data_IF_023509897609
#
_entry.id   IF_023509897609
#
_cell.length_a   1.000
_cell.length_b   1.000
_cell.length_c   1.000
_cell.angle_alpha   90.00
_cell.angle_beta   90.00
_cell.angle_gamma   90.00
#
_symmetry.space_group_name_H-M   'P 1'
#
loop_
_entity.id
_entity.type
_entity.pdbx_description
1 polymer ?
#
# COMPACT_ATOMS: atom_id res chain seq x y z
N UNK A 1 21.71 21.43 2.25
CA UNK A 1 20.28 21.16 1.82
C UNK A 1 20.06 19.57 2.03
N UNK A 2 21.28 18.40 1.44
CA UNK A 2 21.10 17.05 2.06
C UNK A 2 20.19 16.62 3.00
N UNK A 3 20.57 17.26 4.29
CA UNK A 3 20.12 16.79 5.57
C UNK A 3 18.96 17.34 5.76
N UNK A 4 18.14 18.58 5.36
CA UNK A 4 16.80 18.86 4.86
C UNK A 4 16.37 18.10 4.57
N UNK A 5 16.28 17.76 3.41
CA UNK A 5 15.73 17.25 2.54
C UNK A 5 15.65 15.68 3.38
N UNK A 6 16.55 14.79 3.98
CA UNK A 6 16.56 13.76 4.51
C UNK A 6 15.33 13.95 5.75
N UNK A 7 15.50 14.87 6.39
CA UNK A 7 14.43 14.84 7.87
C UNK A 7 13.25 15.79 7.78
N UNK A 8 12.77 16.66 6.87
CA UNK A 8 12.00 17.25 6.52
C UNK A 8 11.04 16.84 5.20
N UNK A 9 11.16 16.26 4.29
CA UNK A 9 10.80 16.14 3.17
C UNK A 9 9.02 15.06 3.52
N UNK A 10 9.09 13.71 4.75
CA UNK A 10 8.34 12.94 5.31
C UNK A 10 6.87 13.84 6.07
N UNK A 11 7.47 14.71 6.55
CA UNK A 11 6.75 15.41 7.61
C UNK A 11 6.48 16.77 7.21
N UNK A 12 6.71 17.20 5.81
CA UNK A 12 6.47 18.18 5.14
C UNK A 12 5.18 17.82 4.09
N UNK A 13 5.49 16.86 3.40
CA UNK A 13 4.44 16.51 1.90
C UNK A 13 3.62 15.30 2.91
N UNK A 14 4.39 14.17 3.69
CA UNK A 14 2.87 13.47 4.17
C UNK A 14 1.83 13.81 5.00
N UNK A 15 2.98 14.44 6.51
CA UNK A 15 2.03 15.63 7.48
C UNK A 15 1.57 16.37 6.67
N UNK A 16 2.04 17.52 5.79
CA UNK A 16 1.33 18.77 4.99
C UNK A 16 0.20 18.05 4.47
N UNK A 17 0.29 17.11 3.60
CA UNK A 17 -0.91 16.48 2.69
C UNK A 17 -2.06 16.07 3.75
N UNK A 18 -1.66 15.08 4.63
CA UNK A 18 -3.33 14.93 5.27
C UNK A 18 -3.10 15.57 6.31
N UNK A 19 -2.84 16.89 6.63
CA UNK A 19 -3.67 17.95 7.60
C UNK A 19 -4.32 18.96 6.39
N UNK A 20 -3.77 19.00 4.80
CA UNK A 20 -4.50 19.28 4.31
C UNK A 20 -6.15 18.73 3.77
N UNK A 21 -6.44 17.51 4.11
CA UNK A 21 -7.01 16.82 3.59
C UNK A 21 -8.07 16.76 4.62
N UNK A 22 -7.68 16.65 5.82
CA UNK A 22 -8.13 16.41 7.06
C UNK A 22 -9.21 17.72 7.31
N UNK A 23 -8.16 18.96 6.64
CA UNK A 23 -9.09 20.28 6.96
C UNK A 23 -9.73 20.57 5.67
N UNK A 24 -9.67 20.17 4.62
CA UNK A 24 -10.60 20.14 3.48
C UNK A 24 -11.87 19.02 3.76
N UNK A 25 -11.86 17.67 4.50
CA UNK A 25 -13.04 17.08 4.88
C UNK A 25 -14.02 18.07 5.46
N UNK A 26 -13.00 18.74 6.35
CA UNK A 26 -14.44 19.29 7.69
C UNK A 26 -14.45 20.71 7.41
N UNK A 27 -14.55 20.71 5.98
CA UNK A 27 -14.94 21.87 5.30
C UNK A 27 -15.82 21.83 4.25
N UNK A 28 -16.32 22.73 3.94
CA UNK A 28 -17.32 23.05 2.62
C UNK A 28 -16.51 22.70 1.34
N UNK A 29 -15.53 22.29 1.27
CA UNK A 29 -14.63 21.81 0.05
C UNK A 29 -14.56 20.37 -0.29
N UNK A 30 -15.21 20.39 -1.89
CA UNK A 30 -15.50 19.29 -2.51
C UNK A 30 -14.20 18.20 -2.35
N UNK A 31 -14.45 16.97 -2.30
CA UNK A 31 -13.52 15.99 -2.59
C UNK A 31 -12.85 15.88 -4.04
N UNK A 32 -13.75 15.80 -4.80
CA UNK A 32 -13.77 16.20 -6.10
C UNK A 32 -13.45 17.60 -6.56
N UNK A 33 -12.02 18.07 -7.46
CA UNK A 33 -11.23 17.70 -7.62
C UNK A 33 -9.63 17.19 -6.86
N UNK A 34 -10.35 18.04 -5.66
CA UNK A 34 -8.86 18.34 -4.53
C UNK A 34 -8.29 17.41 -3.65
N UNK A 35 -8.89 16.47 -3.52
CA UNK A 35 -8.25 15.45 -2.82
C UNK A 35 -6.74 14.94 -3.88
N UNK A 36 -7.53 14.55 -4.96
CA UNK A 36 -6.40 13.35 -5.82
C UNK A 36 -5.43 14.71 -6.51
N UNK A 37 -6.00 16.23 -6.49
CA UNK A 37 -4.81 16.37 -6.99
C UNK A 37 -4.07 17.19 -5.88
N UNK A 38 -4.40 16.76 -4.66
CA UNK A 38 -3.07 17.13 -3.04
C UNK A 38 -2.11 15.56 -3.08
N UNK A 39 -3.17 14.44 -3.38
CA UNK A 39 -2.37 13.34 -3.81
C UNK A 39 -1.45 13.38 -5.08
N UNK A 40 -1.46 13.89 -5.85
CA UNK A 40 -0.91 13.69 -7.32
C UNK A 40 0.36 14.64 -7.08
N UNK A 41 -0.06 15.80 -6.37
CA UNK A 41 1.39 17.00 -6.83
C UNK A 41 2.10 16.06 -5.28
N UNK A 42 2.10 15.53 -3.85
CA UNK A 42 2.64 14.60 -3.27
C UNK A 42 3.26 13.90 -3.42
N UNK A 43 2.73 12.78 -4.63
CA UNK A 43 3.21 12.40 -5.03
C UNK A 43 4.63 12.07 -6.28
N UNK A 44 4.11 13.24 -6.96
CA UNK A 44 5.19 13.82 -8.00
C UNK A 44 6.21 14.64 -7.15
N UNK A 45 6.00 14.88 -5.72
CA UNK A 45 7.34 15.41 -5.11
C UNK A 45 7.92 14.66 -4.65
N UNK A 46 7.42 13.38 -4.41
CA UNK A 46 8.31 12.29 -3.81
C UNK A 46 8.94 11.65 -4.86
N UNK A 47 8.58 11.36 -5.90
CA UNK A 47 9.64 10.99 -7.12
C UNK A 47 10.29 12.28 -7.99
N UNK A 48 9.99 13.16 -7.70
CA UNK A 48 11.07 13.79 -7.79
C UNK A 48 12.21 14.28 -7.07
N UNK A 49 11.99 13.87 -5.42
CA UNK A 49 12.88 14.15 -4.64
C UNK A 49 13.64 12.83 -4.52
N UNK A 50 13.13 11.42 -4.69
CA UNK A 50 13.85 10.13 -5.48
C UNK A 50 15.23 10.54 -6.13
N UNK A 51 15.22 11.29 -6.80
CA UNK A 51 15.94 11.23 -8.42
C UNK A 51 17.10 12.60 -7.69
N UNK A 52 16.51 13.38 -6.62
CA UNK A 52 17.76 14.06 -6.12
C UNK A 52 18.23 13.37 -4.85
N UNK A 53 18.01 12.37 -3.99
CA UNK A 53 18.59 11.98 -2.94
C UNK A 53 18.20 10.48 -2.61
N UNK A 54 18.90 9.97 -3.68
CA UNK A 54 18.54 8.33 -3.76
C UNK A 54 19.20 7.32 -2.86
N UNK A 55 18.60 6.44 -1.97
CA UNK A 55 19.26 5.52 -1.15
C UNK A 55 20.05 4.63 -2.15
N UNK A 56 19.50 4.66 -3.28
CA UNK A 56 20.47 2.99 -4.15
C UNK A 56 20.09 3.61 -5.42
N UNK A 57 21.25 4.23 -6.29
CA UNK A 57 21.63 4.70 -7.44
C UNK A 57 20.90 3.96 -8.66
N UNK A 58 21.10 2.50 -8.15
CA UNK A 58 21.03 1.31 -9.50
C UNK A 58 19.37 1.50 -9.68
N UNK A 59 18.07 1.74 -8.32
CA UNK A 59 17.25 1.80 -8.67
C UNK A 59 16.25 2.96 -9.19
N UNK A 60 17.01 3.92 -9.46
CA UNK A 60 16.88 5.09 -10.45
C UNK A 60 16.55 5.13 -11.78
N UNK A 61 16.64 3.42 -12.38
CA UNK A 61 16.37 3.82 -13.83
C UNK A 61 15.03 3.05 -14.38
N UNK A 62 14.98 2.86 -14.81
CA UNK A 62 13.91 1.77 -15.26
C UNK A 62 14.32 0.26 -15.67
N UNK A 63 13.64 -0.62 -15.37
CA UNK A 63 14.56 -1.84 -15.44
C UNK A 63 13.46 -2.74 -16.57
N UNK A 64 13.87 -2.61 -17.16
CA UNK A 64 12.76 -3.46 -18.41
C UNK A 64 11.60 -3.06 -19.23
N UNK A 65 11.28 -1.74 -18.65
CA UNK A 65 10.31 -0.80 -19.31
C UNK A 65 9.29 -1.27 -17.99
N UNK A 66 9.87 -1.69 -16.65
CA UNK A 66 8.60 -1.61 -15.36
C UNK A 66 8.14 -0.67 -15.36
N UNK A 67 8.09 0.95 -15.74
CA UNK A 67 7.97 2.08 -15.30
C UNK A 67 6.43 1.61 -16.09
N UNK A 68 6.16 1.53 -17.00
CA UNK A 68 5.12 1.47 -18.09
C UNK A 68 3.87 0.62 -17.62
N UNK A 69 4.79 -0.46 -17.37
CA UNK A 69 3.82 -1.96 -16.25
C UNK A 69 3.33 -1.68 -15.44
N UNK A 70 4.11 -0.88 -14.39
CA UNK A 70 3.94 -0.49 -12.64
C UNK A 70 2.12 1.12 -13.02
N UNK A 71 2.45 1.93 -14.46
CA UNK A 71 1.47 2.76 -14.31
C UNK A 71 -0.01 2.20 -15.05
N UNK A 72 0.16 0.87 -15.79
CA UNK A 72 -1.15 0.24 -16.03
C UNK A 72 -1.55 -0.39 -14.43
N UNK A 73 -0.56 -0.87 -13.59
CA UNK A 73 -1.46 -1.15 -12.48
C UNK A 73 -1.60 -0.81 -11.21
N UNK A 74 -1.44 0.64 -11.46
CA UNK A 74 -1.49 1.57 -10.24
C UNK A 74 -2.89 1.92 -11.24
N UNK A 75 -2.86 2.34 -12.07
CA UNK A 75 -3.66 2.99 -12.82
C UNK A 75 -5.22 1.91 -12.39
N UNK A 76 -5.20 0.72 -13.30
CA UNK A 76 -6.00 -0.16 -12.88
C UNK A 76 -6.71 -0.13 -11.64
N UNK A 77 -6.18 -0.59 -10.86
CA UNK A 77 -5.93 -0.94 -9.23
C UNK A 77 -6.85 0.60 -8.62
N UNK A 78 -6.38 1.54 -8.99
CA UNK A 78 -6.94 2.93 -8.45
C UNK A 78 -8.22 2.99 -8.67
N UNK A 79 -8.55 2.55 -10.43
CA UNK A 79 -10.56 2.63 -10.53
C UNK A 79 -10.67 1.39 -9.91
N UNK A 80 -9.92 0.20 -10.34
CA UNK A 80 -11.19 -0.66 -9.33
C UNK A 80 -11.52 -0.61 -8.17
N UNK A 81 -10.40 0.19 -7.39
CA UNK A 81 -10.91 0.49 -5.41
C UNK A 81 -11.90 1.75 -5.55
N UNK A 82 -11.53 2.33 -6.60
CA UNK A 82 -12.88 3.49 -6.07
C UNK A 82 -14.70 3.28 -6.79
N UNK A 83 -14.11 2.47 -8.30
CA UNK A 83 -15.52 1.47 -8.15
C UNK A 83 -15.86 0.81 -7.50
N UNK A 84 -15.12 -0.21 -6.87
CA UNK A 84 -16.11 -1.01 -5.46
C UNK A 84 -16.11 0.25 -4.13
N UNK A 85 -15.09 1.21 -3.85
CA UNK A 85 -16.23 2.34 -2.97
C UNK A 85 -17.05 2.51 -3.03
N UNK A 86 -17.27 3.22 -4.50
CA UNK A 86 -18.38 4.08 -4.99
C UNK A 86 -19.98 2.90 -4.87
N UNK A 87 -19.66 1.56 -5.22
CA UNK A 87 -20.36 0.07 -5.38
C UNK A 87 -20.85 0.12 -3.60
N UNK A 88 -19.96 -0.09 -2.74
CA UNK A 88 -20.17 -0.64 -1.54
C UNK A 88 -21.07 0.59 -0.99
N UNK A 89 -20.59 1.92 -1.35
CA UNK A 89 -21.12 2.79 -0.82
C UNK A 89 -23.31 3.06 -1.35
N UNK A 90 -22.84 2.67 -2.63
CA UNK A 90 -24.13 2.40 -3.13
C UNK A 90 -25.40 1.07 -2.77
N UNK A 91 -24.78 0.19 -2.37
CA UNK A 91 -25.36 -0.69 -1.26
C UNK A 91 -25.73 -0.97 -0.13
N UNK A 92 -24.86 0.40 0.53
CA UNK A 92 -24.77 1.12 2.02
C UNK A 92 -26.39 0.66 2.35
N UNK A 93 -27.50 1.56 0.96
CA UNK A 93 -28.79 2.00 1.31
C UNK A 93 -29.85 0.89 1.39
N UNK A 94 -29.13 -0.63 1.35
CA UNK A 94 -29.75 -1.50 1.25
C UNK A 94 -29.68 -2.11 2.87
N UNK A 95 -28.61 -1.84 3.48
CA UNK A 95 -29.00 -1.85 4.66
C UNK A 95 -29.20 -1.33 5.91
N UNK A 96 -30.33 -1.65 6.95
CA UNK A 96 -30.98 -0.88 8.19
C UNK A 96 -30.11 -0.23 8.69
N UNK A 97 -30.51 1.24 9.20
CA UNK A 97 -29.85 2.07 9.76
C UNK A 97 -29.32 1.52 11.47
N UNK A 98 -29.76 0.60 11.93
CA UNK A 98 -29.33 0.04 13.25
C UNK A 98 -28.44 -0.86 13.10
N UNK A 99 -27.77 -1.14 12.11
CA UNK A 99 -26.54 -1.59 11.83
C UNK A 99 -25.18 -0.34 11.88
N UNK A 100 -25.71 0.47 11.62
CA UNK A 100 -25.13 1.89 11.86
C UNK A 100 -24.38 2.48 12.55
N UNK A 101 -23.14 1.81 13.42
CA UNK A 101 -22.09 2.37 14.58
C UNK A 101 -21.42 3.03 14.28
N UNK A 102 -21.38 3.84 13.02
CA UNK A 102 -20.54 5.04 12.82
C UNK A 102 -20.51 6.37 13.77
N UNK A 103 -19.52 7.19 14.75
CA UNK A 103 -19.73 8.27 15.14
C UNK A 103 -19.88 9.59 14.18
N UNK A 104 -20.76 9.72 13.05
CA UNK A 104 -21.16 10.52 12.42
C UNK A 104 -21.23 12.35 13.17
N UNK A 105 -21.30 11.95 14.63
CA UNK A 105 -21.19 13.65 15.38
C UNK A 105 -19.60 13.84 15.73
N UNK A 106 -19.07 12.66 15.17
CA UNK A 106 -17.55 13.02 16.10
C UNK A 106 -17.06 14.16 14.72
N UNK A 107 -16.09 14.92 15.36
CA UNK A 107 -14.90 15.79 14.61
C UNK A 107 -14.77 15.22 13.28
N UNK A 108 -14.66 15.85 12.07
CA UNK A 108 -14.08 14.80 11.09
C UNK A 108 -12.80 14.25 11.13
N UNK A 109 -11.81 15.07 11.84
CA UNK A 109 -10.65 14.49 11.84
C UNK A 109 -10.58 13.26 12.53
N UNK A 110 -11.56 12.69 13.54
CA UNK A 110 -11.76 11.82 14.15
C UNK A 110 -12.16 10.97 13.68
N UNK A 111 -13.15 10.75 12.78
CA UNK A 111 -13.99 10.06 11.52
C UNK A 111 -12.77 9.98 10.59
N UNK A 112 -11.84 10.75 10.38
CA UNK A 112 -10.42 10.13 9.35
C UNK A 112 -9.58 8.88 9.64
N UNK A 113 -9.82 9.71 11.26
CA UNK A 113 -8.15 8.21 11.72
C UNK A 113 -8.50 7.24 12.02
N UNK A 114 -10.22 7.38 12.64
CA UNK A 114 -11.27 5.96 12.46
C UNK A 114 -11.20 5.01 11.56
N UNK A 115 -11.34 5.72 10.49
CA UNK A 115 -11.75 5.36 9.26
C UNK A 115 -10.12 4.48 8.78
N UNK A 116 -9.13 5.45 9.32
CA UNK A 116 -7.56 5.13 9.47
C UNK A 116 -7.22 3.18 9.56
N UNK A 117 -7.65 3.75 11.18
CA UNK A 117 -7.60 2.40 11.98
C UNK A 117 -7.93 1.37 11.40
N UNK A 118 -9.65 1.14 10.86
CA UNK A 118 -9.72 0.01 10.36
C UNK A 118 -8.70 -0.31 9.10
N UNK A 119 -8.93 0.97 8.16
CA UNK A 119 -8.22 0.46 6.91
C UNK A 119 -6.73 -0.08 6.98
N UNK A 120 -6.33 0.64 8.06
CA UNK A 120 -4.75 0.10 8.26
C UNK A 120 -4.78 -1.68 9.20
N UNK A 121 -5.34 -1.70 9.62
CA UNK A 121 -5.41 -3.24 10.29
C UNK A 121 -6.19 -4.47 9.43
N UNK A 122 -6.73 -3.69 8.56
CA UNK A 122 -7.53 -5.02 7.31
C UNK A 122 -6.10 -5.16 6.92
N UNK A 123 -5.43 -3.86 6.33
CA UNK A 123 -4.56 -4.18 5.35
C UNK A 123 -3.24 -4.94 5.47
N UNK A 124 -2.80 -4.47 7.40
CA UNK A 124 -1.65 -5.31 7.88
C UNK A 124 -2.50 -6.99 8.32
N UNK A 125 -3.53 -7.31 8.64
CA UNK A 125 -4.24 -8.60 8.72
C UNK A 125 -4.01 -9.70 7.37
N UNK A 126 -4.55 -8.80 6.22
CA UNK A 126 -4.71 -9.42 4.88
C UNK A 126 -3.56 -9.53 4.40
N UNK A 127 -2.47 -8.31 4.46
CA UNK A 127 -1.31 -7.87 4.14
C UNK A 127 -0.64 -9.74 4.57
N UNK A 128 -0.45 -9.91 6.10
CA UNK A 128 0.24 -10.62 6.61
C UNK A 128 -0.55 -12.09 6.07
N UNK A 129 -1.95 -12.58 5.97
CA UNK A 129 -2.09 -13.43 5.62
C UNK A 129 -1.81 -13.97 4.07
N UNK A 130 -1.46 -12.56 3.44
CA UNK A 130 -1.39 -12.95 2.09
C UNK A 130 0.15 -13.52 1.78
N UNK A 131 0.89 -13.33 2.93
CA UNK A 131 2.69 -14.41 3.04
C UNK A 131 2.01 -15.43 3.46
N UNK A 132 1.15 -16.27 4.79
CA UNK A 132 0.62 -17.61 5.45
C UNK A 132 0.38 -18.45 4.15
N UNK A 133 -0.54 -17.56 3.44
CA UNK A 133 -1.43 -18.46 2.22
C UNK A 133 -1.25 -18.31 1.04
N UNK A 134 -0.66 -19.55 0.63
CA UNK A 134 0.04 -20.20 -0.98
C UNK A 134 -0.42 -19.18 -1.96
N UNK A 135 -2.26 -18.99 -2.09
CA UNK A 135 -2.72 -18.56 -3.24
C UNK A 135 -3.05 -17.27 -3.07
N UNK A 136 -2.91 -16.51 -1.90
CA UNK A 136 -2.71 -15.16 -1.85
C UNK A 136 -1.35 -14.65 -2.02
N UNK A 137 0.10 -15.58 -1.35
CA UNK A 137 0.74 -15.34 -1.66
C UNK A 137 1.16 -15.31 -3.55
N UNK A 138 0.89 -16.29 -3.98
CA UNK A 138 0.92 -16.10 -5.70
C UNK A 138 0.45 -14.46 -5.99
N UNK A 139 -0.55 -14.37 -5.63
CA UNK A 139 -0.89 -12.83 -6.37
C UNK A 139 -0.07 -11.93 -5.66
N UNK A 140 0.40 -12.05 -4.47
CA UNK A 140 0.89 -10.80 -3.46
C UNK A 140 2.22 -10.83 -4.05
N UNK A 141 2.85 -11.87 -4.35
CA UNK A 141 3.86 -11.98 -5.34
C UNK A 141 4.82 -10.85 -6.17
N UNK A 142 3.79 -11.02 -6.76
CA UNK A 142 3.64 -9.99 -7.98
C UNK A 142 4.04 -8.44 -7.48
N UNK A 143 3.37 -8.12 -6.42
CA UNK A 143 4.41 -6.88 -5.20
C UNK A 143 5.56 -7.23 -5.52
N UNK A 144 5.99 -8.32 -4.62
CA UNK A 144 7.51 -8.28 -4.37
C UNK A 144 8.20 -8.65 -5.57
N UNK A 145 8.19 -8.74 -6.56
CA UNK A 145 9.07 -9.25 -8.20
C UNK A 145 9.44 -8.23 -8.37
N UNK A 146 9.40 -6.90 -7.74
CA UNK A 146 10.70 -5.98 -8.16
C UNK A 146 11.92 -6.07 -7.79
N UNK A 147 13.03 -5.80 -8.61
CA UNK A 147 14.09 -5.84 -8.15
C UNK A 147 14.54 -4.48 -7.58
N UNK A 148 13.82 -3.80 -7.63
CA UNK A 148 13.85 -2.30 -7.09
C UNK A 148 12.89 -1.66 -6.11
N UNK A 149 13.26 -0.81 -5.38
CA UNK A 149 12.02 -0.02 -4.70
C UNK A 149 12.23 1.50 -5.05
N UNK A 150 10.51 1.74 -5.33
CA UNK A 150 11.03 3.43 -5.68
C UNK A 150 9.34 3.37 -5.39
N UNK A 151 9.23 4.67 -5.35
CA UNK A 151 7.59 5.49 -5.52
C UNK A 151 6.30 4.36 -5.85
N UNK A 152 6.23 3.87 -6.82
CA UNK A 152 5.46 3.17 -7.87
C UNK A 152 5.19 1.76 -7.02
N UNK A 153 5.92 0.92 -6.39
CA UNK A 153 5.81 -0.60 -6.58
C UNK A 153 4.98 -0.61 -5.03
N UNK A 154 4.25 0.31 -3.88
CA UNK A 154 3.30 0.44 -3.18
C UNK A 154 1.50 0.14 -3.87
N UNK A 155 1.71 0.82 -5.39
CA UNK A 155 0.47 0.29 -6.32
C UNK A 155 0.81 -0.17 -7.07
N UNK A 156 2.02 -1.52 -7.47
CA UNK A 156 1.95 -2.53 -8.43
C UNK A 156 1.59 -3.61 -7.60
N UNK A 157 0.47 -3.51 -8.07
CA UNK A 157 -0.02 -5.16 -7.01
C UNK A 157 -1.45 -5.75 -8.38
N UNK A 158 -1.42 -7.34 -8.53
CA UNK A 158 -2.23 -7.64 -8.94
C UNK A 158 -3.67 -7.22 -8.34
N UNK A 159 -4.78 -7.18 -9.24
CA UNK A 159 -6.13 -6.55 -9.10
C UNK A 159 -6.71 -7.39 -8.06
N UNK A 160 -6.76 -8.43 -8.51
CA UNK A 160 -7.90 -9.42 -7.27
C UNK A 160 -6.47 -9.01 -6.08
N UNK A 161 -5.44 -8.89 -5.52
CA UNK A 161 -4.71 -8.87 -4.81
C UNK A 161 -4.82 -8.00 -3.92
N UNK A 162 -5.00 -6.35 -4.61
CA UNK A 162 -5.61 -5.03 -4.29
C UNK A 162 -6.80 -5.16 -3.62
N UNK A 163 -8.02 -6.14 -4.47
CA UNK A 163 -9.53 -5.99 -3.88
C UNK A 163 -9.37 -6.88 -2.01
N UNK A 164 -8.70 -8.17 -2.34
CA UNK A 164 -8.17 -9.14 -0.99
C UNK A 164 -7.84 -8.15 -0.07
N UNK A 165 -6.98 -6.99 -0.15
CA UNK A 165 -5.96 -6.41 0.43
C UNK A 165 -7.13 -5.65 1.49
N UNK A 166 -7.60 -4.82 0.30
CA UNK A 166 -8.77 -3.82 0.78
C UNK A 166 -10.21 -3.66 1.05
N UNK A 167 -10.85 -4.60 0.70
CA UNK A 167 -12.17 -5.35 0.62
C UNK A 167 -12.72 -5.36 1.41
N UNK A 168 -11.78 -6.43 3.02
CA UNK A 168 -12.86 -6.55 4.10
C UNK A 168 -12.64 -5.22 5.06
N UNK A 169 -11.35 -4.26 5.21
CA UNK A 169 -12.03 -2.84 5.81
C UNK A 169 -12.71 -2.24 5.26
N UNK A 170 -12.98 -1.69 3.86
CA UNK A 170 -13.77 -1.14 3.27
C UNK A 170 -15.45 -1.71 3.10
N UNK A 171 -15.36 -2.95 3.64
CA UNK A 171 -16.82 -3.90 3.83
C UNK A 171 -17.32 -3.72 5.55
N UNK A 172 -16.67 -3.69 6.12
CA UNK A 172 -16.96 -2.79 7.74
C UNK A 172 -17.19 -1.86 7.73
N UNK A 173 -16.18 -0.68 7.14
CA UNK A 173 -17.02 0.53 6.83
C UNK A 173 -18.13 1.26 6.77
N UNK A 174 -18.42 0.41 5.33
CA UNK A 174 -19.69 0.83 4.65
C UNK A 174 -20.52 -0.01 5.26
N UNK A 175 -20.64 -1.03 6.00
CA UNK A 175 -21.70 -1.89 7.13
C UNK A 175 -21.69 -0.83 8.11
N UNK A 176 -20.53 -0.43 9.13
CA UNK A 176 -20.36 0.72 9.89
C UNK A 176 -21.19 2.11 9.64
N UNK A 177 -21.22 2.47 8.48
CA UNK A 177 -21.87 3.54 7.45
C UNK A 177 -21.01 5.06 8.11
N UNK A 178 -19.68 4.45 7.91
CA UNK A 178 -18.69 5.33 7.90
C UNK A 178 -18.88 6.58 6.60
N UNK A 179 -18.43 7.61 6.76
CA UNK A 179 -18.63 9.00 6.09
C UNK A 179 -17.82 8.74 4.63
N UNK A 180 -18.22 8.81 3.35
CA UNK A 180 -17.68 8.85 2.44
C UNK A 180 -16.32 9.37 2.50
N UNK A 181 -16.73 10.93 2.66
CA UNK A 181 -15.79 11.66 2.40
C UNK A 181 -14.32 11.06 3.97
N UNK A 182 -14.44 11.03 4.98
CA UNK A 182 -13.53 10.22 5.86
C UNK A 182 -13.24 9.11 5.16
N UNK A 183 -13.69 8.19 4.70
CA UNK A 183 -12.86 7.24 3.64
C UNK A 183 -11.92 7.75 2.71
N UNK A 184 -12.61 8.64 1.91
CA UNK A 184 -11.81 9.36 0.96
C UNK A 184 -10.83 9.79 1.13
N UNK A 185 -11.14 10.62 2.35
CA UNK A 185 -9.81 11.38 3.19
C UNK A 185 -8.74 10.80 3.17
N UNK A 186 -8.59 9.41 4.60
CA UNK A 186 -7.55 8.18 4.34
C UNK A 186 -7.02 7.58 3.66
N UNK A 187 -7.66 7.29 2.13
CA UNK A 187 -7.69 6.45 0.91
C UNK A 187 -6.71 7.49 0.33
N UNK A 188 -6.80 8.63 0.14
CA UNK A 188 -5.79 9.91 -0.34
C UNK A 188 -4.33 10.01 0.35
N UNK A 189 -4.79 9.90 1.78
CA UNK A 189 -3.57 10.16 2.61
C UNK A 189 -2.62 8.84 2.80
N UNK A 190 -3.44 7.57 2.91
CA UNK A 190 -2.72 6.66 2.25
C UNK A 190 -1.78 6.37 1.13
N UNK A 191 -2.17 6.40 0.27
CA UNK A 191 -1.80 6.91 -1.09
C UNK A 191 -0.28 7.48 -1.10
N UNK A 192 -0.65 8.64 -0.79
CA UNK A 192 1.04 9.07 -0.27
C UNK A 192 1.87 8.53 0.42
N UNK A 193 1.13 8.01 1.27
CA UNK A 193 1.52 7.31 2.50
C UNK A 193 3.09 5.47 1.90
N UNK A 194 1.94 5.25 0.88
CA UNK A 194 2.45 4.03 0.24
C UNK A 194 3.94 4.48 -0.79
N UNK A 195 3.32 5.69 -1.21
CA UNK A 195 4.75 6.15 -1.97
C UNK A 195 5.91 6.19 -1.33
N UNK A 196 5.74 6.83 -0.14
CA UNK A 196 7.05 7.40 0.78
C UNK A 196 7.39 5.52 1.33
N UNK A 197 6.81 4.88 1.66
CA UNK A 197 6.99 3.62 2.01
C UNK A 197 7.50 2.76 1.39
N UNK A 198 7.48 2.87 -0.16
CA UNK A 198 8.34 2.18 -0.98
C UNK A 198 9.17 2.93 -1.47
N UNK A 199 9.52 4.01 -1.07
CA UNK A 199 10.31 5.63 -2.19
C UNK A 199 11.68 4.58 -1.90
N UNK A 200 12.53 5.07 -3.29
CA UNK A 200 13.86 4.96 -3.31
C UNK A 200 14.46 6.21 -2.90
N UNK A 201 13.84 6.90 -1.97
CA UNK A 201 13.96 8.62 -1.23
C UNK A 201 15.28 7.65 -0.15
N UNK A 202 16.40 8.69 0.03
CA UNK A 202 16.69 8.53 1.33
C UNK A 202 16.33 9.22 2.63
N UNK A 203 15.48 9.63 2.71
CA UNK A 203 14.11 10.10 3.98
C UNK A 203 14.69 9.43 5.53
N UNK A 204 14.86 10.16 6.53
CA UNK A 204 14.74 9.17 7.32
C UNK A 204 13.92 9.74 8.79
N UNK A 205 13.20 8.97 9.18
CA UNK A 205 12.22 9.45 10.29
C UNK A 205 13.21 9.36 11.66
N UNK A 206 14.35 9.30 11.91
CA UNK A 206 15.27 8.96 12.98
C UNK A 206 14.26 7.86 14.04
N UNK A 207 14.17 8.33 15.46
CA UNK A 207 13.14 7.31 16.21
C UNK A 207 11.24 7.39 15.61
N UNK A 208 10.87 8.21 15.18
CA UNK A 208 9.47 7.96 14.85
C UNK A 208 9.54 6.71 13.54
N UNK A 209 10.69 6.00 13.10
CA UNK A 209 10.93 5.05 11.85
C UNK A 209 9.73 3.61 12.98
N UNK A 210 9.61 4.00 14.38
CA UNK A 210 9.20 2.66 15.10
C UNK A 210 7.72 2.86 15.59
N UNK A 211 7.53 4.06 14.65
CA UNK A 211 5.97 4.48 15.12
C UNK A 211 5.27 4.16 13.14
N UNK A 212 5.82 4.34 12.75
CA UNK A 212 5.49 4.72 11.52
C UNK A 212 6.01 3.44 10.22
N UNK A 213 5.31 3.01 9.75
CA UNK A 213 5.95 1.78 8.39
C UNK A 213 6.35 2.55 7.65
N UNK A 214 7.85 2.81 6.93
CA UNK A 214 8.26 3.72 6.29
C UNK A 214 9.72 2.99 5.13
N UNK A 215 10.08 3.53 4.05
CA UNK A 215 10.63 3.12 3.57
C UNK A 215 12.18 2.40 4.32
N UNK A 216 12.42 3.14 5.29
CA UNK A 216 13.66 2.47 6.22
C UNK A 216 13.60 0.94 6.87
N UNK A 217 12.26 0.55 7.39
CA UNK A 217 11.97 -0.24 7.95
C UNK A 217 11.54 -1.66 6.65
N UNK A 218 10.87 -1.22 5.98
CA UNK A 218 9.49 -1.53 4.76
C UNK A 218 10.59 -2.50 3.81
N UNK A 219 11.88 -1.79 3.71
CA UNK A 219 12.75 -2.93 2.69
C UNK A 219 12.93 -4.01 2.78
N UNK A 220 12.95 -4.17 4.24
CA UNK A 220 13.61 -5.76 4.68
C UNK A 220 12.01 -6.30 4.17
N UNK A 221 10.86 -6.04 4.33
CA UNK A 221 9.42 -7.07 4.08
C UNK A 221 9.82 -7.60 2.14
N UNK A 222 10.46 -6.80 1.58
CA UNK A 222 11.21 -6.38 0.17
C UNK A 222 12.31 -7.93 -0.07
N UNK A 223 12.98 -8.00 0.70
CA UNK A 223 14.04 -8.90 1.08
C UNK A 223 13.85 -10.18 -0.06
N UNK A 224 14.70 -10.35 -0.81
CA UNK A 224 14.43 -11.50 -1.68
C UNK A 224 14.21 -13.32 -1.40
N UNK A 225 14.87 -13.26 -0.33
CA UNK A 225 14.80 -14.33 1.19
C UNK A 225 13.42 -14.15 1.47
N UNK A 226 12.70 -15.11 0.93
CA UNK A 226 11.00 -15.28 1.39
C UNK A 226 11.41 -15.23 3.20
N UNK A 227 11.65 -16.22 3.90
CA UNK A 227 11.60 -16.20 5.16
C UNK A 227 12.04 -14.71 5.70
N UNK A 228 13.31 -14.13 4.88
CA UNK A 228 13.47 -12.75 5.67
C UNK A 228 12.97 -11.56 5.23
N UNK A 229 11.60 -11.70 4.69
CA UNK A 229 10.29 -10.50 3.95
C UNK A 229 9.18 -11.40 5.19
N UNK A 230 9.13 -11.96 5.77
CA UNK A 230 8.26 -12.38 7.13
C UNK A 230 8.09 -10.94 8.40
N UNK A 231 8.20 -10.02 7.71
CA UNK A 231 8.21 -8.77 8.79
C UNK A 231 7.70 -7.48 8.37
N UNK A 232 7.46 -6.03 9.32
CA UNK A 232 6.71 -5.03 8.74
C UNK A 232 5.95 -4.82 7.21
N UNK A 233 4.85 -5.96 7.84
CA UNK A 233 3.68 -5.84 7.20
C UNK A 233 2.29 -4.84 7.31
N UNK A 234 2.37 -4.09 8.21
CA UNK A 234 1.90 -2.78 8.20
C UNK A 234 2.02 -1.59 7.07
N UNK A 235 0.87 -0.82 6.75
CA UNK A 235 1.17 -0.33 5.40
C UNK A 235 1.32 1.19 6.26
N UNK A 236 1.11 1.77 6.92
CA UNK A 236 0.87 3.33 7.94
C UNK A 236 1.87 3.36 9.39
N UNK A 237 0.46 2.41 10.41
CA UNK A 237 1.20 2.38 11.72
C UNK A 237 2.18 1.25 12.02
N UNK A 238 3.15 1.27 12.71
CA UNK A 238 4.00 -0.15 12.76
C UNK A 238 3.16 -0.74 14.26
N UNK A 239 1.80 0.21 14.91
CA UNK A 239 1.66 -0.74 16.06
C UNK A 239 1.33 -1.98 15.71
N UNK A 240 0.80 -2.29 14.43
CA UNK A 240 0.08 -3.89 14.40
C UNK A 240 1.54 -4.93 14.39
N UNK A 241 2.38 -4.37 13.67
CA UNK A 241 3.67 -5.36 13.71
C UNK A 241 4.50 -5.37 15.09
N UNK A 242 4.10 -4.16 15.70
CA UNK A 242 4.76 -4.49 17.43
C UNK A 242 3.79 -5.53 17.99
N UNK A 243 2.36 -5.03 17.53
CA UNK A 243 0.94 -5.51 19.09
C UNK A 243 1.97 -7.73 18.47
N UNK A 244 1.57 -7.42 17.11
CA UNK A 244 1.71 -9.29 17.15
C UNK A 244 2.90 -9.90 16.16
N UNK A 245 4.23 -8.89 17.14
CA UNK A 245 5.49 -9.55 16.78
C UNK A 245 6.37 -9.37 15.40
N UNK A 246 5.62 -8.79 14.41
CA UNK A 246 6.24 -8.65 13.19
C UNK A 246 7.41 -7.77 12.65
N UNK A 247 7.25 -7.04 13.88
CA UNK A 247 8.52 -5.57 13.57
C UNK A 247 9.69 -5.90 13.59
N UNK A 248 10.71 -5.09 12.21
CA UNK A 248 11.87 -5.38 12.44
C UNK A 248 12.71 -4.25 11.76
N UNK A 249 14.23 -4.00 13.06
CA UNK A 249 14.50 -3.15 12.47
C UNK A 249 15.96 -3.43 12.62
N UNK A 250 16.71 -2.66 11.21
CA UNK A 250 18.22 -3.43 10.87
C UNK A 250 18.67 -2.10 11.38
N UNK A 251 20.49 -1.95 11.19
CA UNK A 251 20.96 -1.25 10.59
C UNK A 251 21.53 -1.00 9.59
N UNK A 252 21.18 -2.07 8.51
CA UNK A 252 21.61 -2.08 6.93
C UNK A 252 20.54 -2.38 6.73
N UNK A 253 20.30 -1.82 5.25
CA UNK A 253 18.95 -1.79 4.26
C UNK A 253 19.42 -2.85 3.54
N UNK A 254 18.60 -3.51 2.98
CA UNK A 254 18.70 -4.00 1.44
C UNK A 254 18.87 -2.86 0.33
N UNK A 255 19.69 -3.48 -0.42
CA UNK A 255 20.55 -3.02 -1.23
C UNK A 255 19.91 -3.38 -2.70
N UNK A 256 20.67 -2.54 -4.30
CA UNK A 256 20.44 -3.33 -5.48
C UNK A 256 20.90 -4.87 -5.38
N UNK A 257 20.33 -6.19 -6.01
CA UNK A 257 20.70 -7.52 -5.61
C UNK A 257 19.45 -8.08 -4.35
N UNK A 258 19.35 -7.44 -3.19
CA UNK A 258 18.82 -7.97 -1.87
C UNK A 258 17.66 -7.67 -2.45
N UNK A 259 16.70 -7.57 -3.35
CA UNK A 259 14.95 -6.86 -2.91
C UNK A 259 14.65 -8.04 -5.05
N UNK A 260 13.08 -8.53 -4.17
CA UNK A 260 12.70 -9.01 -5.53
C UNK A 260 12.19 -10.95 -4.93
N UNK A 261 12.41 -11.47 -6.28
CA UNK A 261 12.00 -12.69 -5.90
C UNK A 261 13.45 -13.65 -6.45
N UNK A 262 13.76 -14.64 -5.54
CA UNK A 262 14.47 -15.93 -5.75
C UNK A 262 14.02 -16.75 -7.02
N UNK A 263 14.83 -17.71 -8.03
CA UNK A 263 13.96 -18.90 -9.02
C UNK A 263 13.10 -18.63 -9.45
N UNK A 264 12.56 -17.30 -9.55
CA UNK A 264 11.13 -16.84 -10.10
C UNK A 264 10.86 -15.92 -11.32
N UNK A 265 10.92 -16.22 -12.49
CA UNK A 265 10.69 -15.71 -13.44
C UNK A 265 9.40 -14.80 -13.73
N UNK A 266 8.82 -13.84 -13.33
CA UNK A 266 8.06 -13.02 -13.82
C UNK A 266 7.97 -12.54 -15.04
N UNK A 267 6.46 -12.64 -16.02
CA UNK A 267 6.07 -12.23 -17.38
C UNK A 267 6.77 -10.63 -17.08
N UNK A 268 7.28 -10.19 -18.25
CA UNK A 268 7.35 -8.85 -18.64
C UNK A 268 6.57 -7.97 -19.37
N UNK A 269 5.54 -9.04 -19.34
CA UNK A 269 3.87 -8.12 -19.84
C UNK A 269 3.01 -7.62 -19.25
N UNK A 270 2.51 -6.71 -19.04
CA UNK A 270 0.88 -6.72 -17.98
C UNK A 270 0.01 -8.10 -18.27
N UNK A 271 -0.27 -8.42 -19.37
CA UNK A 271 -1.51 -9.55 -19.14
C UNK A 271 -0.36 -10.81 -18.90
N UNK A 272 0.73 -10.96 -19.27
CA UNK A 272 1.68 -12.25 -18.42
C UNK A 272 1.58 -11.92 -17.21
N UNK A 273 1.45 -10.98 -16.80
CA UNK A 273 1.37 -10.76 -15.15
C UNK A 273 0.20 -10.95 -14.28
N UNK A 274 -1.09 -10.65 -14.95
CA UNK A 274 -2.12 -10.70 -14.31
C UNK A 274 -2.76 -12.57 -14.90
N UNK A 275 -2.24 -13.10 -15.62
CA UNK A 275 -2.47 -14.55 -16.16
C UNK A 275 -1.58 -15.70 -14.88
N UNK A 276 -0.22 -14.53 -15.11
CA UNK A 276 0.56 -15.48 -14.21
C UNK A 276 0.35 -16.25 -12.85
N UNK A 277 -0.17 -15.77 -11.80
CA UNK A 277 -0.42 -16.23 -10.44
C UNK A 277 -1.40 -17.55 -10.89
N UNK A 278 -2.63 -17.17 -11.77
CA UNK A 278 -3.33 -18.37 -12.07
C UNK A 278 -2.73 -19.49 -12.92
N UNK A 279 -1.76 -19.51 -13.26
CA UNK A 279 -1.15 -20.73 -14.53
C UNK A 279 -0.84 -21.96 -14.24
N UNK A 280 -1.08 -22.18 -12.60
CA UNK A 280 -0.15 -23.32 -11.41
C UNK A 280 -2.48 -24.15 -10.90
N UNK A 281 -3.24 -23.93 -11.46
CA UNK A 281 -4.54 -24.38 -11.12
C UNK A 281 -4.46 -25.55 -11.89
N UNK A 282 -3.98 -25.66 -12.94
CA UNK A 282 -4.23 -27.06 -14.18
C UNK A 282 -3.43 -28.29 -13.42
N UNK A 283 -1.84 -28.44 -12.83
CA UNK A 283 -1.20 -29.16 -13.10
C UNK A 283 -1.01 -29.59 -11.37
N UNK A 284 -1.79 -29.68 -10.47
CA UNK A 284 -2.15 -29.96 -9.12
C UNK A 284 -3.04 -31.27 -9.50
N UNK A 285 -3.58 -31.85 -10.55
CA UNK A 285 -5.14 -32.41 -10.00
C UNK A 285 -4.40 -33.62 -10.75
N UNK A 286 -3.07 -34.09 -11.52
CA UNK A 286 -3.10 -35.16 -11.93
C UNK A 286 -1.73 -36.54 -11.16
N UNK A 287 -1.45 -35.21 -10.22
CA UNK A 287 -0.20 -36.03 -9.26
C UNK A 287 -0.67 -36.94 -8.01
N UNK A 288 -2.09 -37.05 -7.68
CA UNK A 288 -2.82 -37.54 -6.53
C UNK A 288 -2.83 -38.93 -7.02
N UNK A 289 -2.58 -39.02 -8.25
CA UNK A 289 -3.69 -40.43 -9.07
C UNK A 289 -3.10 -41.26 -9.38
N UNK A 290 -1.54 -41.06 -8.79
CA UNK A 290 -0.82 -42.29 -9.84
C UNK A 290 0.09 -42.97 -7.82
N UNK A 291 -0.45 -42.89 -7.12
CA UNK A 291 0.36 -43.04 -5.96
C UNK A 291 -1.06 -43.57 -5.23
N UNK A 292 -1.47 -45.14 -5.77
CA UNK A 292 -2.35 -45.93 -4.87
C UNK A 292 -1.44 -47.45 -5.48
#
# INVERSE_FOLDING_TARGET
MQTLIRYATFPAIEGGAALLMIWMASSAVSYWPFFPLVTLAAIAMVALLERVLPYERAWNRDHDGDTFRDVLHITVNQVLIQASVALAYGLRGLLPESVALWPRSAPMWVQVLLAGAVIDLGLYAMHRYSHLQPFLWRLHMLHHSPERLYWMNGGRRHPLSALILAGPSLTVLMVLGATPIAVAAWLAILSVHLCFQHSNLDYSLGPFRHLFCVAENHRWHHKREFADAQVNFGEVWAIWDHLFGSYHDAKIMPRAGEVGLIDTVVPRTYLGQLAWPLRKLAKASSAAANVR
#
